data_IF_572711274057
#
_entry.id   IF_572711274057
#
_cell.length_a   1.000
_cell.length_b   1.000
_cell.length_c   1.000
_cell.angle_alpha   90.00
_cell.angle_beta   90.00
_cell.angle_gamma   90.00
#
_symmetry.space_group_name_H-M   'P 1'
#
loop_
_entity.id
_entity.type
_entity.pdbx_description
1 polymer ?
#
# COMPACT_ATOMS: atom_id res chain seq x y z
N UNK A 1 27.93 -28.24 -2.66
CA UNK A 1 26.53 -28.80 -2.08
C UNK A 1 26.01 -27.52 -1.78
N UNK A 2 25.00 -27.13 -2.79
CA UNK A 2 23.85 -26.17 -3.33
C UNK A 2 22.99 -26.18 -2.17
N UNK A 3 23.32 -24.79 -1.47
CA UNK A 3 22.04 -24.99 0.03
C UNK A 3 21.05 -24.14 -0.91
N UNK A 4 20.02 -24.87 -0.92
CA UNK A 4 19.07 -24.14 -1.09
C UNK A 4 18.84 -22.94 -0.32
N UNK A 5 18.34 -22.12 -1.37
CA UNK A 5 18.22 -20.77 -1.02
C UNK A 5 16.49 -20.62 -1.32
N UNK A 6 16.40 -21.54 -0.04
CA UNK A 6 14.38 -21.42 0.32
C UNK A 6 13.84 -19.91 0.52
N UNK A 7 12.91 -19.37 -0.38
CA UNK A 7 12.78 -18.05 -0.08
C UNK A 7 11.57 -18.08 0.80
N UNK A 8 11.91 -17.38 1.95
CA UNK A 8 11.10 -17.05 3.55
C UNK A 8 9.66 -16.89 2.93
N UNK A 9 9.40 -16.22 1.86
CA UNK A 9 8.08 -16.54 1.27
C UNK A 9 8.11 -16.35 -0.31
N UNK A 10 7.11 -17.67 -0.62
CA UNK A 10 6.72 -17.82 -2.07
C UNK A 10 6.06 -16.84 -2.22
N UNK A 11 5.03 -16.26 -1.77
CA UNK A 11 3.84 -15.32 -1.86
C UNK A 11 3.53 -14.04 -2.29
N UNK A 12 3.68 -13.64 -3.14
CA UNK A 12 3.78 -12.05 -2.94
C UNK A 12 2.47 -11.43 -2.22
N UNK A 13 2.93 -11.64 -0.80
CA UNK A 13 1.48 -10.69 0.05
C UNK A 13 1.00 -9.41 -0.04
N UNK A 14 1.80 -8.23 0.21
CA UNK A 14 1.55 -7.12 -0.40
C UNK A 14 0.68 -6.82 -1.38
N UNK A 15 0.61 -7.48 -2.86
CA UNK A 15 0.00 -7.32 -3.98
C UNK A 15 -1.63 -8.06 -3.61
N UNK A 16 -1.50 -9.13 -3.18
CA UNK A 16 -2.70 -9.74 -2.93
C UNK A 16 -3.37 -9.33 -1.88
N UNK A 17 -2.75 -8.86 -0.92
CA UNK A 17 -3.61 -7.84 0.58
C UNK A 17 -4.17 -6.72 -0.57
N UNK A 18 -3.28 -6.16 -0.83
CA UNK A 18 -4.21 -5.22 -1.53
C UNK A 18 -5.13 -5.40 -2.66
N UNK A 19 -4.61 -5.70 -3.41
CA UNK A 19 -5.79 -6.46 -4.45
C UNK A 19 -7.00 -7.47 -4.13
N UNK A 20 -6.53 -8.04 -2.79
CA UNK A 20 -8.49 -8.66 -2.48
C UNK A 20 -8.87 -7.41 -1.79
N UNK A 21 -8.51 -6.71 -0.95
CA UNK A 21 -9.05 -5.57 -0.39
C UNK A 21 -9.75 -4.45 -1.59
N UNK A 22 -9.11 -4.14 -2.36
CA UNK A 22 -9.77 -3.46 -3.62
C UNK A 22 -11.39 -4.17 -4.10
N UNK A 23 -10.54 -5.60 -4.09
CA UNK A 23 -12.03 -6.54 -4.41
C UNK A 23 -13.17 -6.56 -3.32
N UNK A 24 -12.98 -6.99 -2.21
CA UNK A 24 -13.32 -6.73 -1.24
C UNK A 24 -14.13 -5.54 -0.83
N UNK A 25 -13.70 -4.11 -1.25
CA UNK A 25 -14.40 -3.10 -1.22
C UNK A 25 -15.71 -3.03 -2.33
N UNK A 26 -15.20 -3.18 -3.49
CA UNK A 26 -16.22 -3.12 -4.47
C UNK A 26 -17.07 -3.74 -4.20
N UNK A 27 -17.22 -5.26 -4.10
CA UNK A 27 -18.30 -6.20 -3.49
C UNK A 27 -18.28 -5.97 -2.31
N UNK A 28 -18.26 -5.14 -1.52
CA UNK A 28 -18.77 -4.48 0.20
C UNK A 28 -19.87 -3.48 -0.32
N UNK A 29 -19.53 -2.61 -1.64
CA UNK A 29 -20.49 -1.43 -2.07
C UNK A 29 -21.35 -1.86 -2.59
N UNK A 30 -21.46 -2.55 -3.33
CA UNK A 30 -22.45 -3.74 -4.26
C UNK A 30 -23.46 -4.26 -3.44
N UNK A 31 -23.10 -4.74 -1.72
CA UNK A 31 -23.76 -5.43 -0.95
C UNK A 31 -24.65 -4.59 -0.15
N UNK A 32 -23.48 -3.55 0.46
CA UNK A 32 -24.00 -2.66 1.69
C UNK A 32 -23.25 -1.07 0.99
N UNK A 33 -24.22 -0.56 0.29
CA UNK A 33 -23.57 0.69 -0.08
C UNK A 33 -23.61 1.77 0.75
N UNK A 34 -22.13 2.25 1.22
CA UNK A 34 -21.46 3.02 1.80
C UNK A 34 -20.63 3.89 1.69
N UNK A 35 -21.31 4.73 1.19
CA UNK A 35 -20.49 5.89 0.58
C UNK A 35 -20.81 7.78 1.08
N UNK A 36 -20.52 8.54 0.81
CA UNK A 36 -20.25 9.77 1.30
C UNK A 36 -21.61 10.39 0.56
N UNK A 37 -22.43 9.84 0.16
CA UNK A 37 -23.75 10.69 -1.17
C UNK A 37 -24.42 11.72 0.14
N UNK A 38 -23.81 11.58 1.33
CA UNK A 38 -25.12 12.07 2.29
C UNK A 38 -24.45 13.41 2.81
N UNK A 39 -23.18 13.82 2.28
CA UNK A 39 -22.27 14.52 2.54
C UNK A 39 -22.61 15.84 1.57
N UNK A 40 -23.24 16.83 2.08
CA UNK A 40 -23.13 18.20 1.57
C UNK A 40 -22.39 19.23 0.88
N UNK A 41 -22.47 19.67 -0.34
CA UNK A 41 -21.63 20.84 -0.99
C UNK A 41 -21.37 21.76 0.37
N UNK A 42 -20.01 22.61 0.31
CA UNK A 42 -18.96 22.21 -0.60
C UNK A 42 -18.19 21.24 0.08
N UNK A 43 -18.63 19.96 0.91
CA UNK A 43 -18.05 19.39 1.78
C UNK A 43 -17.39 18.08 0.92
N UNK A 44 -18.67 17.41 0.02
CA UNK A 44 -17.72 16.88 -1.03
C UNK A 44 -16.97 17.00 -2.12
N UNK A 45 -16.56 18.05 -2.47
CA UNK A 45 -16.02 19.08 -3.75
C UNK A 45 -14.50 19.03 -2.82
N UNK A 46 -14.34 19.30 -1.59
CA UNK A 46 -13.42 19.66 -0.54
C UNK A 46 -12.62 18.21 -0.49
N UNK A 47 -13.34 16.87 -0.34
CA UNK A 47 -13.10 15.91 0.13
C UNK A 47 -12.74 15.00 -1.50
N UNK A 48 -13.39 15.37 -2.70
CA UNK A 48 -12.87 15.18 -3.79
C UNK A 48 -11.44 15.41 -4.27
N UNK A 49 -11.28 16.40 -4.24
CA UNK A 49 -9.94 17.27 -4.32
C UNK A 49 -9.05 16.60 -3.49
N UNK A 50 -8.99 16.39 -2.02
CA UNK A 50 -8.33 16.36 -1.12
C UNK A 50 -7.87 14.84 -1.71
N UNK A 51 -8.62 13.79 -2.14
CA UNK A 51 -8.72 12.25 -2.45
C UNK A 51 -7.57 12.71 -3.67
N UNK A 52 -7.55 13.59 -4.80
CA UNK A 52 -6.92 13.28 -5.69
C UNK A 52 -5.28 14.04 -5.62
N UNK A 53 -5.47 15.15 -4.27
CA UNK A 53 -4.12 15.31 -3.66
C UNK A 53 -3.46 14.26 -2.95
N UNK A 54 -4.07 13.29 -2.56
CA UNK A 54 -3.49 12.14 -1.67
C UNK A 54 -3.08 10.89 -3.19
N UNK A 55 -4.13 10.85 -3.88
CA UNK A 55 -3.16 10.34 -5.26
C UNK A 55 -1.94 10.44 -5.50
N UNK A 56 -1.90 12.10 -6.25
CA UNK A 56 -0.91 12.71 -6.53
C UNK A 56 0.29 12.24 -5.76
N UNK A 57 0.09 12.54 -4.36
CA UNK A 57 1.27 12.40 -3.50
C UNK A 57 1.37 10.96 -3.21
N UNK A 58 0.87 10.22 -2.95
CA UNK A 58 1.01 8.25 -3.17
C UNK A 58 1.73 8.04 -4.34
N UNK A 59 1.62 8.38 -5.34
CA UNK A 59 1.76 8.05 -6.75
C UNK A 59 3.80 8.68 -6.81
N UNK A 60 3.37 9.65 -6.44
CA UNK A 60 5.04 10.73 -6.43
C UNK A 60 5.73 9.70 -5.20
N UNK A 61 5.28 9.40 -4.32
CA UNK A 61 5.63 8.45 -3.23
C UNK A 61 6.72 6.91 -3.54
N UNK A 62 5.71 6.44 -4.71
CA UNK A 62 5.89 4.87 -4.84
C UNK A 62 6.76 4.95 -5.96
N UNK A 63 6.47 6.12 -7.35
CA UNK A 63 7.86 6.70 -8.28
C UNK A 63 9.37 6.75 -7.36
N UNK A 64 9.19 7.35 -6.43
CA UNK A 64 10.25 8.45 -5.66
C UNK A 64 10.86 6.82 -4.71
N UNK A 65 9.68 5.71 -4.65
CA UNK A 65 10.48 4.77 -3.49
C UNK A 65 11.38 3.69 -4.81
N UNK A 66 10.37 3.39 -5.97
CA UNK A 66 11.13 2.49 -6.89
C UNK A 66 12.51 3.19 -7.47
N UNK A 67 12.45 4.42 -7.88
CA UNK A 67 13.91 4.73 -8.44
C UNK A 67 14.31 4.89 -7.74
N UNK A 68 14.30 5.27 -6.11
CA UNK A 68 15.48 5.20 -5.43
C UNK A 68 16.06 3.49 -5.41
N UNK A 69 15.50 2.65 -5.24
CA UNK A 69 15.55 0.98 -5.18
C UNK A 69 16.10 0.61 -6.49
N UNK A 70 15.44 1.46 -7.42
CA UNK A 70 16.65 1.41 -9.43
C UNK A 70 18.10 2.04 -9.43
N UNK A 71 18.13 2.93 -8.73
CA UNK A 71 19.07 4.00 -8.59
C UNK A 71 20.39 2.67 -7.47
N UNK A 72 19.33 2.05 -6.59
CA UNK A 72 20.74 1.08 -5.93
C UNK A 72 21.01 0.01 -6.28
N UNK A 73 20.25 -0.11 -7.51
CA UNK A 73 20.75 -1.47 -8.27
C UNK A 73 20.09 -2.80 -7.18
N UNK A 74 19.32 -2.33 -6.69
CA UNK A 74 18.51 -3.82 -5.44
C UNK A 74 17.05 -4.28 -6.21
N UNK A 75 16.85 -4.98 -6.23
CA UNK A 75 15.53 -5.80 -6.46
C UNK A 75 14.54 -5.42 -5.67
N UNK A 76 13.79 -4.76 -6.19
CA UNK A 76 12.47 -4.59 -5.54
C UNK A 76 11.47 -5.10 -4.57
N UNK A 77 12.12 -6.68 -4.68
CA UNK A 77 11.58 -7.62 -3.89
C UNK A 77 12.04 -7.73 -2.37
N UNK A 78 10.88 -7.43 -1.37
CA UNK A 78 10.99 -7.50 -0.05
C UNK A 78 11.66 -8.64 0.53
N UNK A 79 11.95 -9.83 -0.54
CA UNK A 79 12.15 -11.23 0.28
C UNK A 79 13.84 -11.74 -0.39
N UNK A 80 14.86 -10.61 -0.62
CA UNK A 80 15.96 -11.07 -0.57
C UNK A 80 16.81 -9.80 0.45
N UNK A 81 17.79 -11.04 1.35
CA UNK A 81 18.36 -10.25 2.37
C UNK A 81 19.58 -9.47 1.90
N UNK A 82 19.03 -8.31 1.98
CA UNK A 82 19.72 -6.95 1.38
C UNK A 82 20.96 -7.01 1.85
N UNK A 83 22.22 -7.02 1.10
CA UNK A 83 23.43 -7.26 1.12
C UNK A 83 23.56 -5.59 1.43
N UNK A 84 23.21 -4.80 1.40
CA UNK A 84 23.18 -3.39 1.45
C UNK A 84 21.60 -2.59 1.65
N UNK A 85 21.38 -2.07 2.90
CA UNK A 85 20.15 -1.45 3.35
C UNK A 85 19.64 -0.53 2.97
N UNK A 86 19.03 0.12 2.14
CA UNK A 86 18.58 1.56 1.08
C UNK A 86 18.21 2.09 1.89
N UNK A 87 18.88 3.46 2.79
CA UNK A 87 18.66 4.72 3.40
C UNK A 87 18.53 5.58 2.78
N UNK A 88 18.08 5.97 1.43
CA UNK A 88 18.22 7.18 1.11
C UNK A 88 16.69 7.42 0.66
N UNK A 89 16.09 8.37 0.37
CA UNK A 89 14.71 9.08 -0.14
C UNK A 89 13.74 8.36 0.66
N UNK A 90 12.57 8.28 -0.17
CA UNK A 90 11.92 7.58 1.17
C UNK A 90 12.04 6.55 2.14
N UNK A 91 12.88 5.91 2.16
CA UNK A 91 13.13 4.52 3.01
C UNK A 91 13.67 5.38 3.99
N UNK A 92 14.45 6.83 4.44
CA UNK A 92 14.44 7.46 5.10
C UNK A 92 13.88 7.47 6.22
N UNK A 93 12.47 7.61 6.25
CA UNK A 93 11.12 8.00 7.02
C UNK A 93 10.28 6.08 7.74
N UNK A 94 10.38 5.25 6.40
CA UNK A 94 9.75 3.91 6.86
C UNK A 94 10.51 3.13 6.08
N UNK A 95 10.76 1.74 6.33
CA UNK A 95 11.07 0.55 5.62
C UNK A 95 10.46 0.46 4.43
N UNK A 96 9.14 0.25 4.58
CA UNK A 96 7.88 0.07 3.70
C UNK A 96 7.58 1.27 3.00
N UNK A 97 8.12 2.18 2.22
CA UNK A 97 7.39 3.15 1.69
C UNK A 97 6.15 2.79 0.72
N UNK A 98 6.35 1.56 -0.17
CA UNK A 98 5.52 1.38 -0.93
C UNK A 98 3.92 1.18 -0.61
N UNK A 99 4.00 0.31 0.79
CA UNK A 99 2.82 0.45 1.40
C UNK A 99 1.89 1.26 1.64
N UNK A 100 3.28 2.10 2.21
CA UNK A 100 2.16 3.41 2.75
C UNK A 100 1.83 4.36 1.34
N UNK A 101 2.67 4.29 0.53
CA UNK A 101 1.95 4.68 -1.24
C UNK A 101 0.75 3.69 -1.17
N UNK A 102 0.71 2.51 -1.06
CA UNK A 102 -0.56 1.61 -1.74
C UNK A 102 -1.79 1.66 -0.58
N UNK A 103 -1.72 2.37 0.85
CA UNK A 103 -2.67 2.58 1.60
C UNK A 103 -3.15 4.08 1.37
N UNK A 104 -2.25 4.89 0.88
CA UNK A 104 -2.87 6.09 0.78
C UNK A 104 -3.61 6.47 -0.83
N UNK A 105 -2.95 5.39 -1.60
CA UNK A 105 -4.05 5.20 -2.85
C UNK A 105 -5.09 4.71 -2.86
N UNK A 106 -5.23 3.70 -2.31
CA UNK A 106 -6.76 3.06 -1.29
C UNK A 106 -7.56 4.28 -1.35
N UNK A 107 -6.80 4.98 -0.06
CA UNK A 107 -8.03 5.98 0.54
C UNK A 107 -8.36 7.58 0.12
N UNK A 108 -7.14 7.52 -0.93
CA UNK A 108 -7.18 8.39 -2.38
C UNK A 108 -8.93 8.45 -3.12
N UNK A 109 -8.52 7.06 -3.52
CA UNK A 109 -9.46 6.76 -4.10
C UNK A 109 -10.79 6.00 -3.52
N UNK A 110 -10.93 5.46 -2.29
CA UNK A 110 -12.25 5.84 -1.57
C UNK A 110 -12.55 7.23 -1.16
N UNK A 111 -11.91 8.53 -1.19
CA UNK A 111 -12.51 9.75 -0.81
C UNK A 111 -13.05 10.41 -2.66
N UNK A 112 -11.95 10.05 -3.54
CA UNK A 112 -12.49 10.63 -5.08
C UNK A 112 -13.86 9.43 -5.40
N UNK A 113 -14.06 8.32 -5.33
CA UNK A 113 -15.44 7.63 -5.62
C UNK A 113 -16.57 7.74 -4.40
N UNK A 114 -16.06 8.08 -3.87
CA UNK A 114 -17.32 8.43 -2.39
C UNK A 114 -17.49 7.24 -1.78
N UNK A 115 -16.93 5.85 -1.78
CA UNK A 115 -16.89 4.55 -1.61
C UNK A 115 -16.08 4.58 0.17
N UNK A 116 -16.92 4.63 1.18
CA UNK A 116 -16.06 4.24 2.03
C UNK A 116 -15.25 2.95 2.23
N UNK A 117 -15.81 1.66 1.89
CA UNK A 117 -15.12 0.40 2.23
C UNK A 117 -13.95 0.38 1.29
N UNK A 118 -13.38 1.18 0.30
CA UNK A 118 -11.98 1.01 0.22
C UNK A 118 -11.09 2.05 1.19
N UNK A 119 -11.81 3.18 2.25
CA UNK A 119 -11.03 3.70 3.17
C UNK A 119 -10.83 2.68 4.62
N UNK A 120 -11.98 2.09 4.73
CA UNK A 120 -11.99 0.80 5.51
C UNK A 120 -10.90 -0.37 5.56
N UNK A 121 -10.83 -0.76 4.42
CA UNK A 121 -9.68 -1.44 3.69
C UNK A 121 -8.67 -1.51 3.95
N UNK A 122 -8.36 0.01 3.28
CA UNK A 122 -7.01 0.84 3.75
C UNK A 122 -6.53 0.11 4.76
N UNK A 123 -6.90 0.86 5.61
CA UNK A 123 -6.97 0.49 6.89
C UNK A 123 -6.43 -1.38 7.68
N UNK A 124 -7.06 -1.80 6.86
CA UNK A 124 -7.49 -3.21 7.39
C UNK A 124 -6.03 -3.48 6.32
N UNK A 125 -5.91 -3.55 5.31
CA UNK A 125 -4.76 -4.44 4.69
C UNK A 125 -3.79 -3.44 4.76
N UNK A 126 -3.24 -2.69 5.44
CA UNK A 126 -2.01 -1.93 6.35
C UNK A 126 -1.78 -2.58 7.60
N UNK A 127 -2.85 -2.52 8.22
CA UNK A 127 -2.57 -4.04 10.05
C UNK A 127 -2.21 -4.87 9.54
N UNK A 128 -2.97 -5.67 8.20
CA UNK A 128 -2.45 -7.37 7.81
C UNK A 128 -1.14 -7.21 7.22
N UNK A 129 -0.53 -6.12 6.86
CA UNK A 129 0.76 -6.30 5.92
C UNK A 129 1.75 -5.71 6.53
N UNK A 130 1.70 -5.28 7.76
CA UNK A 130 2.20 -4.91 8.71
C UNK A 130 2.75 -6.24 9.46
N UNK A 131 1.43 -7.01 9.81
CA UNK A 131 1.33 -8.19 10.32
C UNK A 131 2.02 -9.62 9.85
N UNK A 132 1.52 -9.69 8.71
CA UNK A 132 1.80 -10.35 7.67
C UNK A 132 2.85 -10.88 6.53
N UNK A 133 3.79 -9.75 6.68
CA UNK A 133 4.55 -9.36 5.62
C UNK A 133 5.79 -8.98 6.42
N UNK A 134 5.90 -8.08 7.22
CA UNK A 134 6.68 -7.28 7.74
C UNK A 134 7.37 -7.96 8.56
N UNK A 135 6.19 -8.21 9.80
CA UNK A 135 6.68 -8.76 11.36
C UNK A 135 7.05 -10.35 11.00
N UNK A 136 7.09 -10.88 9.73
CA UNK A 136 7.29 -12.36 9.47
C UNK A 136 9.00 -12.41 8.77
N UNK A 137 8.49 -11.43 8.36
CA UNK A 137 10.09 -11.09 7.34
C UNK A 137 11.24 -10.54 8.38
N UNK A 138 11.03 -9.88 9.34
CA UNK A 138 11.84 -9.75 10.72
C UNK A 138 12.06 -10.62 11.49
N UNK A 139 10.98 -11.41 11.95
CA UNK A 139 11.18 -12.93 12.48
C UNK A 139 12.02 -13.61 12.06
N UNK A 140 12.39 -13.88 10.65
CA UNK A 140 13.06 -14.83 9.89
C UNK A 140 14.34 -14.21 9.77
N UNK A 141 14.45 -13.31 10.06
CA UNK A 141 16.14 -12.51 10.24
C UNK A 141 16.86 -12.24 11.51
#
# INVERSE_FOLDING_TARGET
>A
MSANLERPNRIPWPPLLYGSAILAAVGAQFLFPLGFAWIPHPFSDILFAIGWVIIAAALALDFSAMATLHRARTTVWPNRRSDHLVSSGPFRITRNPIYVGNTMLMIGVGLVSGILWFILLAFAAAFATQKLAIEREERHL
#
